data_IF_894970399286
#
_entry.id   IF_894970399286
#
_cell.length_a   1.000
_cell.length_b   1.000
_cell.length_c   1.000
_cell.angle_alpha   90.00
_cell.angle_beta   90.00
_cell.angle_gamma   90.00
#
_symmetry.space_group_name_H-M   'P 1'
#
loop_
_entity.id
_entity.type
_entity.pdbx_description
1 polymer ?
#
# COMPACT_ATOMS: atom_id res chain seq x y z
N UNK A 1 7.42 -45.46 -15.87
CA UNK A 1 7.39 -44.80 -17.16
C UNK A 1 6.76 -43.40 -17.13
N UNK A 2 7.30 -42.00 -16.55
CA UNK A 2 6.74 -41.02 -16.29
C UNK A 2 6.79 -40.44 -17.66
N UNK A 3 5.61 -39.88 -18.48
CA UNK A 3 5.52 -39.43 -20.12
C UNK A 3 6.39 -37.93 -19.43
N UNK A 4 7.27 -37.83 -20.97
CA UNK A 4 8.36 -36.68 -20.93
C UNK A 4 7.31 -35.16 -20.64
N UNK A 5 6.23 -35.32 -21.26
CA UNK A 5 5.49 -34.08 -20.96
C UNK A 5 4.84 -33.46 -19.21
N UNK A 6 5.23 -34.35 -18.25
CA UNK A 6 5.30 -34.43 -16.63
C UNK A 6 6.27 -33.56 -16.35
N UNK A 7 7.55 -34.10 -16.70
CA UNK A 7 9.03 -33.46 -16.23
C UNK A 7 8.78 -32.08 -16.77
N UNK A 8 8.16 -31.59 -18.01
CA UNK A 8 7.63 -30.00 -18.45
C UNK A 8 7.02 -29.58 -17.55
N UNK A 9 5.91 -29.86 -17.25
CA UNK A 9 4.88 -29.53 -16.30
C UNK A 9 5.11 -29.03 -15.08
N UNK A 10 6.66 -30.11 -14.06
CA UNK A 10 7.02 -29.58 -13.48
C UNK A 10 8.06 -28.00 -13.62
N UNK A 11 8.61 -28.13 -14.43
CA UNK A 11 9.39 -27.72 -14.83
C UNK A 11 8.85 -25.96 -15.13
N UNK A 12 7.61 -26.12 -16.17
CA UNK A 12 7.08 -24.73 -16.17
C UNK A 12 5.97 -24.36 -14.74
N UNK A 13 5.71 -25.06 -13.84
CA UNK A 13 5.18 -25.10 -12.82
C UNK A 13 6.33 -24.22 -11.84
N UNK A 14 7.64 -24.87 -11.80
CA UNK A 14 8.39 -24.23 -11.19
C UNK A 14 9.40 -23.08 -11.68
N UNK A 15 9.07 -22.47 -12.83
CA UNK A 15 8.94 -21.41 -13.29
C UNK A 15 8.14 -20.01 -13.29
N UNK A 16 7.54 -20.25 -13.12
CA UNK A 16 5.86 -20.01 -12.73
C UNK A 16 6.07 -19.48 -11.19
N UNK A 17 6.23 -19.93 -9.95
CA UNK A 17 6.52 -19.69 -9.01
C UNK A 17 7.94 -19.20 -8.72
N UNK A 18 8.62 -18.69 -9.30
CA UNK A 18 9.84 -17.82 -9.22
C UNK A 18 9.87 -16.56 -9.86
N UNK A 19 8.05 -16.70 -10.91
CA UNK A 19 8.28 -15.38 -11.42
C UNK A 19 7.20 -14.10 -10.69
N UNK A 20 6.68 -14.71 -9.37
CA UNK A 20 5.45 -14.51 -8.82
C UNK A 20 5.97 -13.32 -7.80
N UNK A 21 7.21 -13.04 -7.42
CA UNK A 21 7.57 -12.81 -6.14
C UNK A 21 8.07 -11.08 -6.41
N UNK A 22 7.98 -10.39 -7.59
CA UNK A 22 7.46 -8.94 -7.70
C UNK A 22 6.38 -8.56 -7.11
N UNK A 23 6.47 -8.44 -6.00
CA UNK A 23 5.52 -8.78 -5.43
C UNK A 23 5.35 -6.39 -5.19
N UNK A 24 4.03 -5.89 -5.45
CA UNK A 24 3.58 -4.53 -5.46
C UNK A 24 4.02 -3.59 -3.81
N UNK A 25 5.72 -3.93 -4.45
CA UNK A 25 6.50 -3.00 -3.07
C UNK A 25 5.83 -1.13 -3.92
N UNK A 26 5.33 -0.78 -3.83
CA UNK A 26 5.35 0.67 -3.58
C UNK A 26 7.21 1.45 -3.77
N UNK A 27 6.80 2.78 -4.50
CA UNK A 27 8.58 2.90 -4.64
C UNK A 27 9.16 3.55 -4.09
N UNK A 28 8.05 4.11 -2.81
CA UNK A 28 8.60 4.82 -1.38
C UNK A 28 8.67 4.08 -0.34
N UNK A 29 9.71 4.34 0.66
CA UNK A 29 9.40 3.85 2.04
C UNK A 29 9.06 5.78 2.94
N UNK A 30 7.80 5.28 3.52
CA UNK A 30 7.21 6.35 4.71
C UNK A 30 8.30 5.91 6.04
N UNK A 31 9.44 6.89 6.48
CA UNK A 31 10.22 7.01 7.64
C UNK A 31 9.85 7.37 8.78
N UNK A 32 8.84 8.50 8.49
CA UNK A 32 7.79 9.10 9.62
C UNK A 32 6.60 10.06 8.87
N UNK A 33 5.48 10.00 9.89
CA UNK A 33 4.21 10.35 9.77
C UNK A 33 3.73 10.85 10.93
N UNK A 34 3.06 11.77 11.19
CA UNK A 34 2.46 12.56 11.99
C UNK A 34 1.34 12.98 11.65
N UNK A 35 0.20 13.08 12.01
CA UNK A 35 -1.35 13.65 12.10
C UNK A 35 -1.47 14.48 12.74
N UNK A 36 -1.85 16.09 12.66
CA UNK A 36 -2.72 16.74 13.50
C UNK A 36 -4.18 17.08 13.18
N UNK A 37 -5.14 16.86 13.51
CA UNK A 37 -6.25 17.04 13.74
C UNK A 37 -6.93 17.82 14.31
N UNK A 38 -7.59 18.83 13.83
CA UNK A 38 -8.37 20.09 15.01
C UNK A 38 -9.81 19.80 14.36
N UNK A 39 -10.59 20.02 15.58
CA UNK A 39 -12.01 20.18 15.02
C UNK A 39 -12.29 21.73 15.71
N UNK A 40 -12.78 22.43 14.69
CA UNK A 40 -13.49 24.45 14.77
C UNK A 40 -14.36 23.70 15.35
N UNK A 41 -15.04 25.29 16.20
CA UNK A 41 -16.18 25.63 16.35
C UNK A 41 -17.44 25.45 15.63
N UNK A 42 -17.07 25.55 14.32
CA UNK A 42 -18.17 25.66 13.36
C UNK A 42 -18.42 23.80 12.48
N UNK A 43 -17.76 23.19 13.60
CA UNK A 43 -18.24 21.27 13.33
C UNK A 43 -16.81 21.02 11.90
N UNK A 44 -15.92 21.87 11.50
CA UNK A 44 -15.30 21.35 10.53
C UNK A 44 -13.78 20.61 10.87
N UNK A 45 -13.18 19.89 10.08
CA UNK A 45 -11.60 19.71 10.48
C UNK A 45 -10.88 20.28 9.59
N UNK A 46 -9.87 20.95 10.65
CA UNK A 46 -8.53 20.74 9.92
C UNK A 46 -7.47 19.74 10.13
N UNK A 47 -6.65 19.45 9.22
CA UNK A 47 -6.26 18.02 8.91
C UNK A 47 -4.62 18.22 8.45
N UNK A 48 -3.79 18.26 9.57
CA UNK A 48 -2.21 17.96 8.53
C UNK A 48 -1.59 17.46 8.61
N UNK A 49 -1.31 16.53 7.84
CA UNK A 49 -0.22 15.46 7.30
C UNK A 49 1.06 15.79 6.95
N UNK A 50 2.04 15.26 7.77
CA UNK A 50 4.28 15.23 7.76
C UNK A 50 4.21 14.39 7.73
N UNK A 51 4.97 14.31 6.32
CA UNK A 51 5.41 12.59 5.67
C UNK A 51 6.93 13.09 5.31
N UNK A 52 7.96 12.05 5.84
CA UNK A 52 9.35 12.10 5.26
C UNK A 52 9.60 10.45 4.52
N UNK A 53 9.56 11.00 3.31
CA UNK A 53 9.42 9.77 2.63
C UNK A 53 10.54 9.80 1.98
N UNK A 54 11.37 8.69 1.61
CA UNK A 54 12.19 8.46 0.33
C UNK A 54 12.38 7.22 -0.45
N UNK A 55 12.29 7.79 -1.69
CA UNK A 55 11.50 7.51 -3.20
C UNK A 55 12.95 6.45 -3.50
N UNK A 56 12.44 5.49 -3.60
CA UNK A 56 13.85 4.35 -4.76
C UNK A 56 14.01 4.72 -6.08
N UNK A 57 12.80 5.24 -6.73
CA UNK A 57 13.18 5.61 -7.97
C UNK A 57 12.82 7.52 -7.95
N UNK A 58 12.84 8.11 -9.25
CA UNK A 58 12.52 9.34 -9.09
C UNK A 58 11.26 9.42 -9.47
N UNK A 59 10.65 10.20 -8.32
CA UNK A 59 8.88 10.65 -8.42
C UNK A 59 8.66 12.36 -7.84
N UNK A 60 7.62 12.39 -8.23
CA UNK A 60 7.02 13.49 -8.25
C UNK A 60 6.43 13.79 -6.49
N UNK A 61 5.92 12.83 -5.94
CA UNK A 61 5.46 12.41 -4.97
C UNK A 61 4.47 11.17 -4.27
N UNK A 62 3.55 11.14 -3.64
CA UNK A 62 2.76 9.61 -3.23
C UNK A 62 1.33 10.12 -4.02
N UNK A 63 0.31 9.20 -4.39
CA UNK A 63 -0.73 9.40 -4.40
C UNK A 63 -1.23 8.33 -3.07
N UNK A 64 -2.06 9.01 -2.61
CA UNK A 64 -3.04 8.23 -1.16
C UNK A 64 -4.72 8.46 -1.28
N UNK A 65 -5.55 7.69 -1.12
CA UNK A 65 -6.82 7.88 -0.85
C UNK A 65 -6.76 8.04 0.68
N UNK A 66 -7.20 9.48 0.95
CA UNK A 66 -7.32 9.57 2.29
C UNK A 66 -8.92 8.88 3.18
N UNK A 67 -9.35 7.98 4.14
CA UNK A 67 -9.96 7.74 4.22
C UNK A 67 -10.76 8.73 5.15
N UNK A 68 -11.90 9.14 4.82
CA UNK A 68 -12.80 9.97 5.30
C UNK A 68 -14.38 9.26 6.57
N UNK A 69 -13.82 8.43 7.12
CA UNK A 69 -14.73 7.35 7.06
C UNK A 69 -15.12 7.74 9.31
N UNK A 70 -15.72 8.77 9.80
CA UNK A 70 -16.30 9.18 11.15
C UNK A 70 -17.04 7.44 11.48
N UNK A 71 -16.55 7.21 12.87
CA UNK A 71 -17.71 6.14 13.38
C UNK A 71 -18.68 7.02 14.16
N UNK A 72 -20.03 7.29 13.69
CA UNK A 72 -20.65 7.88 14.40
C UNK A 72 -21.39 6.87 15.74
N UNK A 73 -20.43 7.98 17.01
CA UNK A 73 -21.38 6.94 17.78
C UNK A 73 -23.00 6.90 18.01
N UNK A 74 -23.66 6.43 18.19
CA UNK A 74 -24.80 6.77 18.46
C UNK A 74 -25.23 6.48 19.59
N UNK A 75 -24.92 7.54 20.73
CA UNK A 75 -25.88 7.26 22.27
C UNK A 75 -27.16 8.00 21.79
N UNK A 76 -27.92 6.74 21.81
CA UNK A 76 -29.67 6.65 22.33
C UNK A 76 -29.80 6.68 23.73
#
# INVERSE_FOLDING_TARGET
MYPRSLRSLLWLGALLLLGSQVALAEAFVIRNYSIDIQLNSDGSFEVVEKLTVDFTEARRGIIRSIPVRYAVWNTG
#
